data_IF_954382192010
#
_entry.id   IF_954382192010
#
_cell.length_a   1.000
_cell.length_b   1.000
_cell.length_c   1.000
_cell.angle_alpha   90.00
_cell.angle_beta   90.00
_cell.angle_gamma   90.00
#
_symmetry.space_group_name_H-M   'P 1'
#
loop_
_entity.id
_entity.type
_entity.pdbx_description
1 polymer ?
#
# COMPACT_ATOMS: atom_id res chain seq x y z
N UNK A 1 -2.49 -0.92 31.65
CA UNK A 1 -2.17 -1.42 31.25
C UNK A 1 -2.94 -3.05 30.68
N UNK A 2 -3.70 -2.89 29.93
CA UNK A 2 -4.45 -4.47 29.42
C UNK A 2 -4.75 -4.44 28.04
N UNK A 3 -4.56 -5.46 27.24
CA UNK A 3 -3.82 -5.91 25.80
C UNK A 3 -5.09 -6.86 25.74
N UNK A 4 -5.98 -7.37 24.82
CA UNK A 4 -6.38 -8.09 25.28
C UNK A 4 -5.80 -9.41 23.83
N UNK A 5 -5.76 -10.56 24.24
CA UNK A 5 -5.37 -11.56 23.63
C UNK A 5 -5.67 -12.04 22.48
N UNK A 6 -4.12 -12.45 21.57
CA UNK A 6 -4.54 -13.05 20.65
C UNK A 6 -5.34 -13.93 20.07
N UNK A 7 -6.22 -13.85 19.30
CA UNK A 7 -7.46 -14.87 19.42
C UNK A 7 -6.82 -16.11 18.41
N UNK A 8 -6.20 -17.10 18.82
CA UNK A 8 -5.65 -18.52 17.99
C UNK A 8 -7.17 -18.85 17.25
N UNK A 9 -7.04 -18.43 16.20
CA UNK A 9 -8.01 -18.96 15.11
C UNK A 9 -7.14 -20.64 14.91
N UNK A 10 -8.56 -21.25 15.63
CA UNK A 10 -8.74 -22.96 15.18
C UNK A 10 -8.57 -23.27 14.39
N UNK A 11 -7.95 -23.99 13.27
CA UNK A 11 -7.47 -24.96 12.35
C UNK A 11 -8.50 -25.91 12.87
N UNK A 12 -9.18 -26.33 12.50
CA UNK A 12 -10.45 -27.27 12.19
C UNK A 12 -9.94 -28.35 11.39
N UNK A 13 -9.08 -30.19 12.14
CA UNK A 13 -8.62 -30.92 11.24
C UNK A 13 -9.77 -31.95 11.51
N UNK A 14 -10.26 -32.09 10.36
CA UNK A 14 -11.91 -33.26 9.55
C UNK A 14 -10.98 -33.92 8.61
N UNK A 15 -10.91 -35.41 8.69
CA UNK A 15 -10.39 -36.64 7.78
C UNK A 15 -9.99 -36.74 6.85
N UNK A 16 -8.66 -37.08 6.90
CA UNK A 16 -7.91 -37.76 5.52
C UNK A 16 -9.17 -38.32 4.52
N UNK A 17 -9.08 -37.88 3.33
CA UNK A 17 -9.36 -38.42 1.69
C UNK A 17 -7.80 -37.98 1.09
N UNK A 18 -7.27 -38.90 0.68
CA UNK A 18 -5.92 -39.83 0.31
C UNK A 18 -5.66 -39.35 -0.63
N UNK A 19 -4.30 -38.57 -0.99
CA UNK A 19 -3.33 -38.61 -2.49
C UNK A 19 -3.27 -37.37 -3.09
N UNK A 20 -5.08 -37.85 -3.81
CA UNK A 20 -4.77 -36.87 -4.90
C UNK A 20 -5.64 -35.17 -4.93
N UNK A 21 -6.03 -34.87 -3.96
CA UNK A 21 -6.68 -33.83 -3.90
C UNK A 21 -5.46 -32.36 -3.29
N UNK A 22 -4.33 -32.81 -2.52
CA UNK A 22 -3.44 -32.19 -2.60
C UNK A 22 -2.54 -31.86 -3.68
N UNK A 23 -1.82 -32.75 -4.16
CA UNK A 23 -1.97 -33.08 -5.92
C UNK A 23 -2.41 -31.66 -6.56
N UNK A 24 -3.48 -31.59 -7.00
CA UNK A 24 -4.74 -30.74 -7.43
C UNK A 24 -4.72 -29.66 -6.39
N UNK A 25 -4.34 -29.93 -5.57
CA UNK A 25 -5.08 -28.35 -4.87
C UNK A 25 -3.55 -27.40 -5.09
N UNK A 26 -2.38 -28.27 -5.03
CA UNK A 26 -0.95 -27.24 -4.83
C UNK A 26 -0.79 -27.16 -6.58
N UNK A 27 -1.37 -27.80 -7.89
CA UNK A 27 -1.44 -27.59 -8.85
C UNK A 27 -2.46 -26.49 -9.47
N UNK A 28 -3.08 -26.32 -8.85
CA UNK A 28 -4.59 -25.50 -8.67
C UNK A 28 -4.03 -23.88 -8.35
N UNK A 29 -2.91 -24.09 -7.18
CA UNK A 29 -2.45 -23.05 -6.68
C UNK A 29 -0.95 -22.66 -7.80
N UNK A 30 -0.13 -23.09 -8.11
CA UNK A 30 0.46 -23.14 -8.90
C UNK A 30 -0.03 -22.43 -10.94
N UNK A 31 -1.04 -23.39 -10.91
CA UNK A 31 -1.79 -22.71 -12.34
C UNK A 31 -2.01 -21.50 -11.86
N UNK A 32 -3.10 -21.11 -10.30
CA UNK A 32 -3.38 -19.61 -10.23
C UNK A 32 -2.35 -18.81 -10.54
N UNK A 33 -0.94 -19.12 -9.85
CA UNK A 33 0.23 -18.55 -9.61
C UNK A 33 1.09 -18.05 -11.23
N UNK A 34 0.77 -19.01 -11.61
CA UNK A 34 0.79 -19.55 -13.27
C UNK A 34 0.00 -18.22 -14.43
N UNK A 35 -1.57 -18.25 -14.26
CA UNK A 35 -2.19 -17.52 -14.78
C UNK A 35 -2.17 -16.10 -14.08
N UNK A 36 -1.59 -15.92 -12.76
CA UNK A 36 -1.38 -14.20 -12.39
C UNK A 36 -0.04 -14.16 -13.11
N UNK A 37 1.23 -15.02 -13.20
CA UNK A 37 1.91 -14.61 -13.83
C UNK A 37 2.10 -14.37 -15.36
N UNK A 38 1.07 -15.23 -16.54
CA UNK A 38 0.62 -14.48 -17.33
C UNK A 38 -0.30 -13.90 -18.10
N UNK A 39 -1.03 -12.35 -16.97
CA UNK A 39 -1.91 -11.85 -16.96
C UNK A 39 -0.75 -10.39 -16.35
N UNK A 40 0.36 -10.29 -15.97
CA UNK A 40 1.18 -9.75 -15.03
C UNK A 40 2.06 -9.75 -15.91
N UNK A 41 2.56 -10.76 -17.05
CA UNK A 41 3.94 -10.48 -17.95
C UNK A 41 3.35 -9.52 -19.63
N UNK A 42 2.70 -8.95 -19.68
CA UNK A 42 3.29 -8.13 -20.56
C UNK A 42 3.18 -6.27 -19.86
N UNK A 43 4.82 -6.43 -19.68
CA UNK A 43 5.17 -5.85 -19.12
C UNK A 43 5.61 -4.61 -19.93
N UNK A 44 4.19 -4.12 -20.36
CA UNK A 44 4.50 -2.47 -20.84
C UNK A 44 5.33 -1.73 -19.03
N UNK A 45 5.88 -1.54 -19.10
CA UNK A 45 6.63 -1.08 -17.67
C UNK A 45 5.96 0.10 -16.95
N UNK A 46 4.49 0.58 -17.67
CA UNK A 46 3.85 1.82 -16.96
C UNK A 46 3.07 1.10 -15.76
N UNK A 47 2.75 -0.59 -16.12
CA UNK A 47 1.23 -0.63 -15.51
C UNK A 47 1.88 -1.88 -13.99
N UNK A 48 3.19 -2.10 -14.08
CA UNK A 48 3.52 -3.14 -12.63
C UNK A 48 3.42 -2.55 -11.45
N UNK A 49 2.61 -1.29 -11.42
CA UNK A 49 2.75 -0.82 -10.06
C UNK A 49 1.27 0.03 -10.05
N UNK A 50 0.53 0.01 -10.94
CA UNK A 50 -0.63 0.37 -10.80
C UNK A 50 -2.08 -0.64 -11.12
N UNK A 51 -1.66 -1.68 -10.64
CA UNK A 51 -2.92 -3.06 -10.92
C UNK A 51 -2.80 -3.56 -9.94
N UNK A 52 -4.38 -3.93 -9.50
CA UNK A 52 -4.76 -4.00 -7.85
C UNK A 52 -5.30 -5.84 -8.21
N UNK A 53 -5.21 -7.04 -8.09
CA UNK A 53 -5.73 -8.37 -7.96
C UNK A 53 -7.55 -8.02 -6.96
N UNK A 54 -8.61 -8.43 -8.17
CA UNK A 54 -9.42 -8.12 -7.03
C UNK A 54 -9.69 -9.79 -6.42
N UNK A 55 -10.12 -10.01 -5.41
CA UNK A 55 -10.56 -10.91 -4.47
C UNK A 55 -12.03 -11.01 -4.63
N UNK A 56 -12.34 -12.56 -4.40
CA UNK A 56 -13.98 -12.87 -4.86
C UNK A 56 -14.77 -11.65 -3.46
N UNK A 57 -15.50 -11.34 -3.73
CA UNK A 57 -16.78 -10.38 -2.86
C UNK A 57 -15.63 -9.07 -2.81
N UNK A 58 -14.28 -8.52 -2.93
CA UNK A 58 -14.25 -7.58 -2.36
C UNK A 58 -13.82 -6.50 -3.45
N UNK A 59 -14.21 -5.97 -4.64
CA UNK A 59 -13.95 -5.06 -5.58
C UNK A 59 -13.99 -3.55 -4.56
N UNK A 60 -14.99 -3.30 -3.54
CA UNK A 60 -14.18 -1.76 -2.96
C UNK A 60 -13.11 -2.16 -2.05
N UNK A 61 -12.96 -3.09 -1.67
CA UNK A 61 -11.08 -2.78 -0.85
C UNK A 61 -10.08 -2.88 -1.77
N UNK A 62 -10.29 -3.92 -2.78
CA UNK A 62 -9.48 -3.77 -3.99
C UNK A 62 -9.59 -2.33 -4.62
N UNK A 63 -10.63 -1.72 -4.95
CA UNK A 63 -10.65 -0.26 -5.39
C UNK A 63 -9.43 1.13 -4.04
N UNK A 64 -10.23 0.60 -3.21
CA UNK A 64 -9.50 1.52 -2.24
C UNK A 64 -8.27 0.94 -1.78
N UNK A 65 -8.04 -0.05 -1.44
CA UNK A 65 -6.01 -0.18 -1.84
C UNK A 65 -5.58 0.40 -2.92
N UNK A 66 -6.01 0.32 -4.26
CA UNK A 66 -5.43 1.20 -5.96
C UNK A 66 -5.62 2.39 -5.12
N UNK A 67 -6.31 3.14 -4.82
CA UNK A 67 -6.67 4.95 -4.81
C UNK A 67 -5.24 5.08 -3.39
N UNK A 68 -5.08 4.15 -2.70
CA UNK A 68 -3.84 4.36 -1.71
C UNK A 68 -2.70 4.34 -2.23
N UNK A 69 -2.46 3.35 -3.55
CA UNK A 69 -1.05 3.09 -3.97
C UNK A 69 -1.10 4.71 -5.41
N UNK A 70 -2.23 4.79 -5.59
CA UNK A 70 -1.92 5.96 -6.54
C UNK A 70 -1.50 7.35 -5.85
N UNK A 71 -2.01 7.40 -4.38
CA UNK A 71 -1.75 8.84 -3.72
C UNK A 71 -0.89 8.23 -3.18
N UNK A 72 -0.20 7.54 -2.62
CA UNK A 72 1.13 7.24 -1.99
C UNK A 72 2.31 7.60 -3.23
N UNK A 73 1.97 7.24 -4.09
CA UNK A 73 2.59 7.56 -5.45
C UNK A 73 2.78 8.78 -6.48
N UNK A 74 1.96 9.54 -5.81
CA UNK A 74 1.31 11.02 -5.95
C UNK A 74 0.94 10.93 -7.51
N UNK A 75 0.30 9.75 -7.85
CA UNK A 75 0.56 10.02 -9.67
C UNK A 75 -0.82 11.30 -10.03
N UNK A 76 -1.90 11.53 -9.22
CA UNK A 76 -2.60 12.15 -9.21
C UNK A 76 -2.31 13.58 -9.17
N UNK A 77 -1.24 14.28 -8.32
CA UNK A 77 -0.53 15.22 -8.26
C UNK A 77 -0.02 15.43 -9.11
N UNK A 78 0.96 14.63 -9.72
CA UNK A 78 1.96 14.67 -10.97
C UNK A 78 0.70 15.23 -12.36
N UNK A 79 -0.22 14.24 -12.69
CA UNK A 79 -0.89 14.91 -14.11
C UNK A 79 -1.37 16.27 -13.89
N UNK A 80 -2.14 16.48 -12.23
CA UNK A 80 -2.38 17.85 -12.11
C UNK A 80 -1.40 18.82 -12.70
N UNK A 81 -0.40 18.95 -12.17
CA UNK A 81 0.77 19.52 -12.63
C UNK A 81 0.85 19.34 -14.26
N UNK A 82 1.07 18.15 -14.76
CA UNK A 82 1.67 18.16 -16.28
C UNK A 82 0.38 18.74 -16.98
N UNK A 83 -0.96 18.96 -16.81
CA UNK A 83 -1.83 19.78 -17.67
C UNK A 83 -0.79 20.48 -18.46
N UNK A 84 -0.34 21.73 -17.91
CA UNK A 84 0.52 22.64 -18.50
C UNK A 84 1.53 22.88 -17.95
N UNK A 85 2.14 23.19 -18.96
CA UNK A 85 3.86 23.81 -18.75
C UNK A 85 4.11 24.80 -17.69
N UNK A 86 4.67 24.04 -16.64
CA UNK A 86 5.47 24.99 -16.14
C UNK A 86 7.29 25.23 -16.10
N UNK A 87 7.29 26.45 -16.23
CA UNK A 87 8.79 27.49 -16.71
C UNK A 87 9.53 26.36 -15.81
N UNK A 88 10.88 26.01 -16.10
CA UNK A 88 11.91 25.73 -15.09
C UNK A 88 11.80 26.70 -14.09
N UNK A 89 12.14 27.71 -13.68
CA UNK A 89 12.55 28.31 -12.59
C UNK A 89 11.31 28.74 -11.51
N UNK A 90 10.13 28.41 -11.78
CA UNK A 90 8.55 28.47 -10.85
C UNK A 90 8.67 27.11 -10.65
N UNK A 91 8.95 26.19 -11.48
CA UNK A 91 9.30 24.53 -10.85
C UNK A 91 9.87 24.92 -10.15
N UNK A 92 11.60 24.84 -9.53
CA UNK A 92 11.95 25.17 -8.64
C UNK A 92 12.01 25.67 -7.65
N UNK A 93 11.20 27.13 -7.74
CA UNK A 93 10.66 27.52 -6.82
C UNK A 93 9.43 27.19 -6.03
N UNK A 94 8.56 26.45 -6.48
CA UNK A 94 7.65 25.42 -5.88
C UNK A 94 8.24 24.60 -5.27
N UNK A 95 9.37 23.84 -5.45
CA UNK A 95 9.92 22.52 -5.15
C UNK A 95 10.58 23.08 -3.80
N UNK A 96 11.49 23.84 -3.81
CA UNK A 96 12.09 24.98 -2.50
C UNK A 96 10.89 24.88 -1.53
N UNK A 97 9.64 25.31 -1.86
CA UNK A 97 8.58 26.17 -0.63
C UNK A 97 8.33 24.55 -0.22
N UNK A 98 7.86 23.42 -1.57
CA UNK A 98 7.29 22.38 -0.72
C UNK A 98 8.18 21.63 0.24
N UNK A 99 9.26 21.47 -0.15
CA UNK A 99 10.50 20.80 0.74
C UNK A 99 10.78 21.54 1.97
N UNK A 100 10.85 22.93 1.79
CA UNK A 100 10.78 23.82 3.06
C UNK A 100 9.36 23.49 4.26
N UNK A 101 8.44 23.73 3.44
CA UNK A 101 6.98 23.24 4.66
C UNK A 101 7.46 21.58 5.00
N UNK A 102 7.65 20.70 4.36
CA UNK A 102 8.12 19.33 4.61
C UNK A 102 9.02 19.16 6.03
N UNK A 103 10.28 19.70 5.76
CA UNK A 103 10.74 20.15 6.56
C UNK A 103 10.57 20.63 8.19
N UNK A 104 10.00 22.14 7.92
CA UNK A 104 9.16 22.66 9.41
C UNK A 104 7.79 21.33 9.78
N UNK A 105 7.41 21.04 8.70
CA UNK A 105 6.18 20.23 9.55
C UNK A 105 6.68 19.06 10.49
N UNK A 106 7.88 18.40 9.53
CA UNK A 106 8.60 17.48 10.36
C UNK A 106 9.36 17.85 11.72
N UNK A 107 9.83 18.83 11.79
CA UNK A 107 10.38 19.52 12.84
C UNK A 107 9.42 19.97 14.00
N UNK A 108 8.19 20.73 13.55
CA UNK A 108 7.02 20.75 14.29
C UNK A 108 6.31 19.56 15.33
N UNK A 109 6.80 18.73 14.14
CA UNK A 109 6.38 17.17 14.63
C UNK A 109 7.01 16.80 16.10
N UNK A 110 8.22 16.95 15.73
CA UNK A 110 9.02 16.01 16.56
C UNK A 110 9.32 17.13 18.18
N UNK A 111 9.48 18.49 17.84
CA UNK A 111 9.15 19.39 19.06
C UNK A 111 7.71 19.03 19.88
N UNK A 112 6.58 19.15 18.82
CA UNK A 112 5.09 18.57 19.67
C UNK A 112 5.55 17.39 20.29
N UNK A 113 5.97 16.14 19.52
CA UNK A 113 5.93 15.23 20.11
C UNK A 113 7.22 14.97 21.82
N UNK A 114 7.81 15.52 21.57
CA UNK A 114 8.85 16.16 22.97
C UNK A 114 8.27 16.76 24.13
N UNK A 115 6.97 17.45 23.20
CA UNK A 115 6.34 18.34 24.59
C UNK A 115 5.24 16.77 25.50
N UNK A 116 4.54 16.75 24.30
CA UNK A 116 3.67 15.48 24.63
C UNK A 116 4.17 14.31 25.67
N UNK A 117 5.25 13.96 25.39
CA UNK A 117 6.41 13.44 26.58
C UNK A 117 6.39 13.59 27.74
N UNK A 118 7.08 14.96 27.17
CA UNK A 118 7.15 15.52 28.75
C UNK A 118 6.26 15.71 29.72
N UNK A 119 4.96 16.42 29.47
CA UNK A 119 4.17 16.22 29.87
C UNK A 119 3.02 14.69 30.47
N UNK A 120 3.67 13.31 29.63
CA UNK A 120 3.44 12.54 30.26
C UNK A 120 4.16 11.75 31.46
N UNK A 121 5.37 12.15 31.25
CA UNK A 121 6.52 12.28 32.48
C UNK A 121 6.08 13.06 33.80
N UNK A 122 4.53 14.33 33.55
CA UNK A 122 4.72 14.92 34.78
C UNK A 122 5.69 16.47 34.34
N UNK A 123 6.18 16.49 33.79
CA UNK A 123 7.22 17.70 33.58
C UNK A 123 6.33 19.00 32.60
#
# INVERSE_FOLDING_TARGET
>A
MTGPARRLVSTGSGPAAEGEGKAQTMETRKLFAQRLYMNIFNPSTREVGRTVPVSAGGAGRAYARLNRILSDNNVRGELALRKRYEKPKYKRQRLRRQAHARKFKAEVKKKVQLVYKMKSLGI
#
